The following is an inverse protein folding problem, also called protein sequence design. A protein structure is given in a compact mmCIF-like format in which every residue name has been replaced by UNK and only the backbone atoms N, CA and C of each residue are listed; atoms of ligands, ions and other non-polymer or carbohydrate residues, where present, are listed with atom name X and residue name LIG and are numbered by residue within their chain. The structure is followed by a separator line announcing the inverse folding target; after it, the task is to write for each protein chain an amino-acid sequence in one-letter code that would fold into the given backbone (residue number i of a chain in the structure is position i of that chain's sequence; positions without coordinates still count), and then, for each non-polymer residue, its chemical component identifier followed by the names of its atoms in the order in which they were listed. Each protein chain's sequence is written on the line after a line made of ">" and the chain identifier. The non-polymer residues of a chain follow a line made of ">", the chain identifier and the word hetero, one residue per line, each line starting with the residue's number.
data_IF_277501131516
#
_entry.id   IF_277501131516
#
_cell.length_a   1.000
_cell.length_b   1.000
_cell.length_c   1.000
_cell.angle_alpha   90.00
_cell.angle_beta   90.00
_cell.angle_gamma   90.00
#
_symmetry.space_group_name_H-M   'P 1'
#
loop_
_entity.id
_entity.type
_entity.pdbx_description
1 polymer ?
#
# COMPACT_ATOMS: atom_id res chain seq x y z
N UNK A 1 -0.90 27.92 -10.64
CA UNK A 1 -0.67 26.87 -10.56
C UNK A 1 -1.15 25.97 -11.17
N UNK A 2 -1.80 25.97 -12.67
CA UNK A 2 -2.22 25.24 -13.21
C UNK A 2 -0.92 25.81 -14.51
N UNK A 3 0.18 25.48 -14.84
CA UNK A 3 0.57 25.98 -15.35
C UNK A 3 0.75 24.63 -16.69
N UNK A 4 0.49 24.88 -18.18
CA UNK A 4 0.72 23.82 -18.90
C UNK A 4 1.28 23.31 -19.23
N UNK A 5 2.91 23.39 -19.25
CA UNK A 5 3.98 22.44 -19.28
C UNK A 5 4.79 22.21 -17.65
N UNK A 6 4.43 22.65 -16.86
CA UNK A 6 4.42 22.02 -15.23
C UNK A 6 3.21 20.83 -14.70
N UNK A 7 2.68 20.52 -15.45
CA UNK A 7 1.53 19.81 -14.94
C UNK A 7 2.23 18.15 -15.23
N UNK A 8 1.99 17.21 -13.89
CA UNK A 8 2.75 16.04 -13.44
C UNK A 8 1.73 15.23 -13.68
N UNK A 9 0.58 15.22 -14.28
CA UNK A 9 -0.21 14.15 -14.49
C UNK A 9 0.36 12.56 -15.21
N UNK A 10 0.99 13.03 -15.99
CA UNK A 10 1.45 11.85 -16.66
C UNK A 10 2.69 10.95 -16.06
N UNK A 11 3.31 11.69 -15.36
CA UNK A 11 4.06 11.53 -14.33
C UNK A 11 3.41 10.36 -13.28
N UNK A 12 2.48 10.76 -12.81
CA UNK A 12 1.52 10.34 -11.53
C UNK A 12 0.57 9.15 -12.32
N UNK A 13 0.12 9.01 -13.57
CA UNK A 13 -0.27 8.30 -14.20
C UNK A 13 0.77 7.00 -14.55
N UNK A 14 2.01 7.20 -15.44
CA UNK A 14 2.89 6.14 -15.37
C UNK A 14 3.40 5.34 -13.90
N UNK A 15 3.31 6.71 -13.21
CA UNK A 15 3.80 5.72 -11.88
C UNK A 15 2.36 4.69 -11.62
N UNK A 16 1.28 4.65 -11.52
CA UNK A 16 0.21 3.64 -11.30
C UNK A 16 0.35 2.68 -12.11
N UNK A 17 0.69 2.93 -13.40
CA UNK A 17 1.04 2.08 -14.21
C UNK A 17 1.91 1.33 -13.92
N UNK A 18 2.90 1.67 -13.46
CA UNK A 18 4.42 1.23 -13.01
C UNK A 18 4.26 0.15 -11.98
N UNK A 19 3.16 0.48 -10.91
CA UNK A 19 2.59 -0.61 -9.94
C UNK A 19 1.49 -1.32 -10.40
N UNK A 20 0.64 -1.33 -11.14
CA UNK A 20 -0.12 -2.38 -11.79
C UNK A 20 0.90 -3.37 -12.80
N UNK A 21 1.72 -2.53 -13.54
CA UNK A 21 2.60 -3.56 -14.03
C UNK A 21 3.39 -4.64 -12.87
N UNK A 22 3.68 -4.20 -12.14
CA UNK A 22 4.44 -4.86 -11.06
C UNK A 22 3.43 -6.11 -10.51
N UNK A 23 2.31 -5.29 -9.89
CA UNK A 23 1.46 -6.69 -9.59
C UNK A 23 1.03 -7.78 -10.94
N UNK A 24 0.80 -7.43 -12.10
CA UNK A 24 0.97 -8.25 -13.57
C UNK A 24 1.90 -9.35 -13.54
N UNK A 25 2.82 -8.54 -13.19
CA UNK A 25 4.42 -9.10 -13.17
C UNK A 25 4.70 -10.66 -12.36
N UNK A 26 4.03 -9.97 -10.99
CA UNK A 26 4.53 -11.19 -9.69
C UNK A 26 3.33 -12.00 -9.60
N UNK A 27 2.05 -11.47 -9.85
CA UNK A 27 1.18 -12.71 -9.93
C UNK A 27 0.85 -13.42 -11.39
N UNK A 28 1.16 -12.72 -12.57
CA UNK A 28 2.31 -14.16 -13.63
C UNK A 28 2.97 -14.68 -13.30
N UNK A 29 3.86 -14.30 -12.74
CA UNK A 29 5.13 -15.25 -12.12
C UNK A 29 4.63 -16.15 -11.22
N UNK A 30 4.24 -15.82 -9.98
CA UNK A 30 3.63 -16.98 -8.66
C UNK A 30 2.85 -18.19 -9.75
N UNK A 31 1.59 -17.53 -10.79
CA UNK A 31 0.93 -18.37 -11.13
C UNK A 31 0.99 -19.65 -12.14
N UNK A 32 2.64 -19.12 -12.55
CA UNK A 32 3.24 -19.82 -13.89
C UNK A 32 3.40 -21.10 -13.21
N UNK A 33 4.32 -20.33 -11.59
CA UNK A 33 5.43 -21.48 -10.90
C UNK A 33 3.75 -22.42 -10.07
N UNK A 34 2.69 -22.41 -10.49
CA UNK A 34 2.24 -23.24 -9.68
C UNK A 34 1.47 -23.05 -8.45
N UNK A 35 1.42 -21.52 -7.96
CA UNK A 35 0.73 -21.03 -6.64
C UNK A 35 -0.48 -21.25 -6.79
N UNK A 36 -1.49 -21.69 -5.37
CA UNK A 36 -2.66 -21.50 -5.69
C UNK A 36 -3.44 -20.09 -5.47
N UNK A 37 -3.90 -19.80 -6.54
CA UNK A 37 -4.69 -18.71 -6.51
C UNK A 37 -5.96 -18.70 -5.09
N UNK A 38 -5.63 -17.54 -4.18
CA UNK A 38 -6.87 -17.75 -3.19
C UNK A 38 -7.67 -16.56 -3.16
N UNK A 39 -8.87 -16.29 -2.61
CA UNK A 39 -9.78 -14.83 -2.52
C UNK A 39 -9.38 -14.04 -1.83
N UNK A 40 -8.27 -14.17 -0.58
CA UNK A 40 -7.67 -13.03 0.09
C UNK A 40 -6.34 -12.42 -0.82
N UNK A 41 -5.83 -13.10 -1.85
CA UNK A 41 -5.03 -12.49 -2.33
C UNK A 41 -5.61 -11.28 -3.46
N UNK A 42 -7.45 -11.65 -3.89
CA UNK A 42 -7.29 -10.60 -4.73
C UNK A 42 -7.70 -9.19 -4.39
N UNK A 43 -7.55 -9.22 -2.40
CA UNK A 43 -7.15 -7.42 -1.92
C UNK A 43 -5.99 -7.14 -2.38
N UNK A 44 -4.95 -8.13 -2.39
CA UNK A 44 -3.66 -7.69 -2.54
C UNK A 44 -3.29 -6.60 -3.03
N UNK A 45 -3.47 -6.46 -4.28
CA UNK A 45 -3.40 -5.04 -5.65
C UNK A 45 -3.44 -4.09 -4.94
N UNK A 46 -4.54 -3.59 -3.94
CA UNK A 46 -5.15 -2.51 -3.38
C UNK A 46 -3.66 -1.56 -2.38
N UNK A 47 -3.64 -2.73 -1.61
CA UNK A 47 -1.76 -2.44 -0.60
C UNK A 47 -1.15 -2.33 -1.75
N UNK A 48 -0.72 -3.20 -2.55
CA UNK A 48 0.75 -2.64 -3.61
C UNK A 48 0.63 -1.82 -4.06
N UNK A 49 0.18 -1.39 -5.01
CA UNK A 49 -0.80 0.03 -5.55
C UNK A 49 -0.71 1.37 -4.25
N UNK A 50 -1.13 0.79 -2.48
CA UNK A 50 -0.54 1.82 -1.82
C UNK A 50 1.15 2.45 -1.78
N UNK A 51 1.95 1.23 -1.21
CA UNK A 51 3.03 1.13 -1.34
C UNK A 51 3.89 1.65 -2.31
N UNK A 52 3.38 1.39 -3.77
CA UNK A 52 4.04 1.62 -4.79
C UNK A 52 4.01 2.97 -4.81
N UNK A 53 2.82 3.38 -4.57
CA UNK A 53 2.40 5.27 -4.68
C UNK A 53 3.45 6.16 -3.80
N UNK A 54 3.28 5.72 -2.68
CA UNK A 54 4.53 6.03 -1.45
C UNK A 54 5.27 6.27 -2.17
N UNK A 55 6.04 5.20 -2.62
CA UNK A 55 7.46 5.01 -2.91
C UNK A 55 7.56 6.19 -4.06
N UNK A 56 6.93 6.62 -4.98
CA UNK A 56 7.00 7.57 -5.93
C UNK A 56 6.54 8.71 -5.59
N UNK A 57 6.09 9.16 -4.72
CA UNK A 57 6.05 10.31 -3.73
C UNK A 57 7.38 10.78 -3.07
N UNK A 58 7.69 9.75 -2.86
CA UNK A 58 9.10 10.01 -2.01
C UNK A 58 10.19 10.25 -3.41
N UNK A 59 9.91 9.92 -4.21
CA UNK A 59 10.68 9.72 -5.49
C UNK A 59 10.91 11.22 -5.80
N UNK A 60 9.86 11.62 -6.47
CA UNK A 60 9.02 12.91 -6.83
C UNK A 60 9.74 13.91 -5.92
N UNK A 61 9.66 14.24 -4.65
CA UNK A 61 9.84 15.00 -3.73
C UNK A 61 11.44 15.17 -4.04
N UNK A 62 12.12 14.04 -3.14
CA UNK A 62 13.76 14.25 -3.46
C UNK A 62 13.91 15.08 -4.92
N UNK A 63 13.37 14.60 -5.64
CA UNK A 63 13.92 14.60 -7.27
C UNK A 63 13.51 16.80 -7.32
N UNK A 64 12.59 17.16 -7.33
CA UNK A 64 12.01 18.46 -6.52
C UNK A 64 12.72 19.11 -5.97
N UNK A 65 12.95 18.57 -4.77
CA UNK A 65 14.06 19.52 -3.72
C UNK A 65 15.78 19.32 -4.33
N UNK A 66 15.97 18.66 -5.03
CA UNK A 66 17.30 18.39 -5.62
C UNK A 66 17.26 19.65 -6.86
N UNK A 67 16.12 19.61 -7.48
CA UNK A 67 16.15 20.65 -8.35
C UNK A 67 16.21 22.34 -8.15
N UNK A 68 15.78 22.17 -6.54
CA UNK A 68 15.91 23.54 -6.12
C UNK A 68 17.55 23.88 -5.62
N UNK A 69 17.87 22.84 -4.82
CA UNK A 69 19.61 22.95 -4.69
C UNK A 69 20.55 23.56 -6.05
N UNK A 70 20.00 23.81 -7.13
CA UNK A 70 21.00 23.87 -7.92
C UNK A 70 20.41 24.51 -9.25
N UNK A 71 20.28 25.77 -9.90
CA UNK A 71 19.97 26.40 -10.95
C UNK A 71 19.47 25.85 -12.22
N UNK A 72 20.67 24.94 -12.38
CA UNK A 72 21.25 24.49 -13.58
C UNK A 72 21.84 23.60 -13.35
N UNK A 73 21.57 22.22 -13.08
CA UNK A 73 21.98 20.34 -12.93
C UNK A 73 21.99 19.66 -14.26
N UNK A 74 23.11 19.15 -14.70
CA UNK A 74 22.85 18.29 -15.76
C UNK A 74 22.07 16.95 -15.09
N UNK A 75 21.10 16.63 -15.73
CA UNK A 75 20.07 15.62 -15.81
C UNK A 75 20.72 14.04 -15.25
N UNK A 76 21.81 14.23 -15.58
CA UNK A 76 22.54 12.73 -14.70
C UNK A 76 22.55 12.83 -13.21
N UNK A 77 23.52 13.97 -13.34
CA UNK A 77 24.25 14.44 -12.09
C UNK A 77 22.82 14.80 -10.59
N UNK A 78 21.84 15.62 -11.20
CA UNK A 78 20.08 15.56 -10.75
C UNK A 78 19.56 13.83 -10.53
N UNK A 79 19.55 13.24 -11.38
CA UNK A 79 19.25 11.67 -11.17
C UNK A 79 20.49 10.86 -9.74
N UNK A 80 21.60 11.20 -9.78
CA UNK A 80 22.45 10.82 -8.93
C UNK A 80 22.34 11.15 -7.77
N UNK A 81 22.06 12.34 -7.29
CA UNK A 81 21.88 13.08 -6.26
C UNK A 81 19.95 12.46 -5.71
N UNK A 82 19.45 12.87 -6.55
CA UNK A 82 17.84 12.13 -6.20
C UNK A 82 18.12 10.54 -5.80
N UNK A 83 18.78 10.11 -6.54
CA UNK A 83 18.77 8.12 -6.13
C UNK A 83 19.83 8.23 -4.89
N UNK A 84 21.00 9.07 -4.60
CA UNK A 84 21.41 8.66 -3.48
C UNK A 84 20.33 9.33 -2.51
N UNK A 85 19.37 10.25 -2.12
CA UNK A 85 18.76 10.41 -1.09
C UNK A 85 17.40 9.45 -0.93
N UNK A 86 16.82 9.06 -2.28
CA UNK A 86 15.35 9.20 -2.32
C UNK A 86 15.28 6.88 -2.42
N UNK A 87 16.57 6.50 -3.38
CA UNK A 87 16.56 5.32 -3.17
C UNK A 87 17.04 4.47 -2.22
N UNK A 88 17.93 5.38 -1.45
CA UNK A 88 18.30 4.43 0.43
C UNK A 88 16.69 4.71 1.25
N UNK A 89 15.83 5.39 1.33
CA UNK A 89 14.63 5.70 1.62
C UNK A 89 13.76 4.06 1.33
N UNK A 90 13.48 4.56 -0.44
CA UNK A 90 12.64 3.59 -0.20
C UNK A 90 13.32 1.86 -0.30
N UNK A 91 14.75 1.62 -0.87
CA UNK A 91 14.95 0.60 -0.38
C UNK A 91 14.98 -0.27 0.85
N UNK A 92 14.94 0.27 1.91
CA UNK A 92 15.01 0.05 3.55
C UNK A 92 13.68 0.03 3.70
N UNK A 93 12.72 0.34 3.20
CA UNK A 93 11.25 0.17 2.61
C UNK A 93 10.67 -0.90 2.63
N UNK A 94 11.20 -0.97 1.89
CA UNK A 94 10.60 -2.39 0.64
C UNK A 94 11.81 -3.45 0.91
N UNK A 95 12.87 -3.41 1.36
CA UNK A 95 13.05 -4.90 2.21
C UNK A 95 12.94 -4.91 3.70
N UNK A 96 12.22 -3.83 4.14
CA UNK A 96 11.76 -4.36 5.83
C UNK A 96 10.18 -4.92 5.16
N UNK A 97 9.52 -4.53 4.08
CA UNK A 97 8.43 -5.18 3.80
C UNK A 97 8.21 -6.34 3.07
N UNK A 98 9.04 -6.72 2.32
CA UNK A 98 9.04 -7.91 1.80
C UNK A 98 10.20 -9.20 2.67
N UNK A 99 11.06 -8.64 3.70
CA UNK A 99 11.18 -9.57 4.94
C UNK A 99 9.81 -9.82 6.09
N UNK A 100 9.16 -8.82 5.98
CA UNK A 100 7.93 -8.88 7.25
C UNK A 100 6.58 -10.25 6.25
N UNK A 101 6.51 -9.62 4.98
CA UNK A 101 6.06 -10.19 4.17
C UNK A 101 6.38 -12.06 4.08
N UNK A 102 7.65 -11.99 3.85
CA UNK A 102 8.62 -13.46 3.31
C UNK A 102 8.37 -14.02 5.03
N UNK A 103 8.44 -13.13 6.13
CA UNK A 103 8.12 -14.38 7.39
C UNK A 103 6.18 -14.74 7.94
N UNK A 104 5.72 -13.84 7.19
CA UNK A 104 4.45 -14.46 7.19
C UNK A 104 4.10 -15.53 6.05
N UNK A 105 4.74 -15.79 5.22
CA UNK A 105 4.58 -17.22 4.27
C UNK A 105 5.30 -18.55 5.75
N UNK A 106 5.28 -18.03 7.13
CA UNK A 106 5.70 -19.43 7.62
C UNK A 106 4.23 -19.69 8.82
N UNK A 107 3.26 -19.11 8.41
CA UNK A 107 2.09 -18.96 9.25
C UNK A 107 1.47 -20.70 8.87
N UNK A 108 0.34 -20.98 9.61
CA UNK A 108 0.21 -22.53 9.51
C UNK A 108 -1.49 -22.29 8.46
N UNK A 109 -2.01 -21.11 8.17
CA UNK A 109 -3.30 -20.79 7.60
C UNK A 109 -2.68 -20.77 6.03
N UNK A 110 -2.89 -21.34 5.12
CA UNK A 110 -2.61 -21.32 3.60
C UNK A 110 -2.95 -20.18 3.41
N UNK A 111 -4.29 -19.88 3.30
CA UNK A 111 -4.77 -18.84 2.54
C UNK A 111 -3.94 -17.52 3.27
N UNK A 112 -3.13 -17.23 4.23
CA UNK A 112 -2.59 -16.17 4.77
C UNK A 112 -0.52 -16.52 4.03
N UNK A 113 -0.67 -17.58 4.11
CA UNK A 113 0.94 -18.18 3.43
C UNK A 113 1.01 -17.55 1.66
N UNK A 114 0.01 -17.85 1.11
CA UNK A 114 -0.28 -17.44 -0.66
C UNK A 114 -0.31 -16.26 -0.39
N UNK A 115 -1.55 -15.52 0.23
CA UNK A 115 -1.33 -13.67 0.05
C UNK A 115 0.18 -13.10 0.31
N UNK A 116 0.91 -13.94 1.61
CA UNK A 116 2.19 -13.28 1.90
C UNK A 116 2.97 -13.66 0.62
N UNK A 117 3.16 -14.82 -0.06
CA UNK A 117 3.96 -15.19 -0.71
C UNK A 117 3.98 -13.75 -1.82
N UNK A 118 2.61 -13.90 -2.71
CA UNK A 118 1.90 -12.78 -3.51
C UNK A 118 2.39 -11.55 -2.94
N UNK A 119 2.10 -10.91 -1.86
CA UNK A 119 2.34 -9.36 -1.45
C UNK A 119 3.88 -9.55 -1.61
N UNK A 120 4.73 -10.31 -1.23
CA UNK A 120 6.15 -10.54 -0.71
C UNK A 120 7.01 -9.97 -2.39
N UNK A 121 6.25 -11.22 -3.06
CA UNK A 121 7.04 -11.42 -4.46
C UNK A 121 6.62 -9.61 -5.40
N UNK A 122 5.88 -9.20 -5.22
CA UNK A 122 4.89 -7.92 -5.78
C UNK A 122 5.80 -6.78 -5.48
N UNK A 123 6.34 -6.57 -3.72
CA UNK A 123 7.11 -5.52 -3.64
C UNK A 123 8.69 -5.58 -4.00
N UNK A 124 8.65 -7.12 -4.69
CA UNK A 124 10.42 -7.19 -5.30
C UNK A 124 10.08 -6.59 -6.71
N UNK A 125 8.79 -6.65 -7.72
CA UNK A 125 8.79 -6.64 -8.97
C UNK A 125 8.13 -4.80 -8.80
N UNK A 126 7.88 -4.41 -7.82
CA UNK A 126 7.38 -2.68 -7.18
C UNK A 126 8.84 -2.12 -7.41
N UNK A 127 9.65 -2.81 -6.46
CA UNK A 127 10.89 -1.77 -6.38
C UNK A 127 11.92 -1.65 -7.57
N UNK A 128 11.91 -2.87 -8.47
CA UNK A 128 12.60 -2.88 -9.39
C UNK A 128 12.08 -1.91 -10.34
N UNK A 129 10.73 -2.22 -10.91
CA UNK A 129 9.71 -1.19 -11.51
C UNK A 129 10.09 0.73 -11.21
N UNK A 130 9.77 0.77 -10.44
CA UNK A 130 10.11 2.03 -8.87
C UNK A 130 11.52 2.90 -9.81
N UNK A 131 12.85 1.61 -9.02
CA UNK A 131 13.91 2.15 -9.69
C UNK A 131 14.27 2.59 -11.21
N UNK A 132 13.80 1.48 -12.00
CA UNK A 132 14.30 1.73 -13.42
C UNK A 132 13.17 2.48 -14.26
N UNK A 133 11.60 1.91 -14.20
CA UNK A 133 10.56 2.23 -15.31
C UNK A 133 10.38 3.67 -14.83
N UNK A 134 10.00 4.03 -13.82
CA UNK A 134 9.65 5.25 -13.07
C UNK A 134 10.55 6.19 -12.88
N UNK A 135 11.80 5.97 -12.66
CA UNK A 135 13.29 6.52 -12.57
C UNK A 135 13.13 7.30 -14.17
N UNK A 136 13.51 6.41 -14.95
CA UNK A 136 13.41 6.77 -16.41
C UNK A 136 12.52 7.87 -17.24
N UNK A 137 10.82 7.38 -16.48
CA UNK A 137 9.85 8.21 -16.54
C UNK A 137 10.10 9.54 -15.70
N UNK A 138 10.61 10.25 -14.63
CA UNK A 138 11.45 11.08 -14.34
C UNK A 138 12.04 12.13 -15.28
N UNK A 139 12.92 11.45 -15.93
CA UNK A 139 14.06 11.62 -16.72
C UNK A 139 13.56 12.25 -17.61
N UNK A 140 12.41 11.72 -18.16
CA UNK A 140 11.77 12.18 -19.47
C UNK A 140 10.85 13.31 -19.28
N UNK A 141 10.39 13.10 -18.12
CA UNK A 141 9.38 14.08 -17.97
C UNK A 141 10.13 15.65 -17.97
N UNK A 142 11.16 15.28 -17.06
CA UNK A 142 12.31 16.56 -16.79
C UNK A 142 12.94 17.03 -18.19
N UNK A 143 13.03 15.97 -19.17
CA UNK A 143 13.68 17.18 -20.93
C UNK A 143 12.62 17.11 -21.00
N UNK A 144 11.23 16.86 -21.11
CA UNK A 144 9.89 17.74 -21.98
C UNK A 144 9.75 19.02 -21.12
N UNK A 145 10.00 19.12 -20.10
CA UNK A 145 9.93 20.45 -19.13
C UNK A 145 10.54 21.39 -19.89
N UNK A 146 12.36 20.85 -19.45
CA UNK A 146 13.46 21.68 -20.07
C UNK A 146 12.77 22.09 -21.73
N UNK A 147 12.16 21.53 -22.45
CA UNK A 147 12.15 21.53 -23.85
C UNK A 147 10.62 22.75 -23.68
N UNK A 148 10.05 23.30 -22.76
CA UNK A 148 8.78 23.76 -23.04
C UNK A 148 7.83 23.42 -23.56
N UNK A 149 7.46 22.17 -23.81
CA UNK A 149 6.88 21.18 -24.34
C UNK A 149 4.99 21.07 -23.78
N UNK A 150 3.64 21.78 -24.17
CA UNK A 150 2.77 21.24 -23.21
C UNK A 150 2.90 19.79 -22.71
N UNK A 151 1.75 19.70 -22.26
CA UNK A 151 1.82 18.15 -21.05
C UNK A 151 1.12 17.63 -22.08
N UNK A 152 0.31 17.72 -22.65
CA UNK A 152 -0.68 17.39 -23.14
C UNK A 152 -0.17 16.77 -25.05
N UNK A 153 0.24 17.56 -25.34
CA UNK A 153 0.33 17.53 -26.44
C UNK A 153 1.72 17.16 -27.53
N UNK A 154 2.98 17.25 -25.95
CA UNK A 154 3.92 17.18 -26.48
C UNK A 154 4.76 17.96 -27.51
N UNK A 155 4.30 19.01 -28.26
CA UNK A 155 4.69 20.09 -28.91
C UNK A 155 4.84 21.09 -28.09
N UNK A 156 6.61 21.70 -28.66
CA UNK A 156 7.04 23.10 -28.18
C UNK A 156 6.47 24.33 -28.12
N UNK A 157 6.12 24.35 -26.86
CA UNK A 157 5.20 26.10 -26.66
C UNK A 157 6.53 27.14 -27.04
N UNK A 158 5.88 27.59 -28.52
CA UNK A 158 7.13 28.59 -28.89
C UNK A 158 6.81 30.01 -27.68
N UNK A 159 7.72 30.34 -27.26
CA UNK A 159 8.04 31.79 -26.53
C UNK A 159 8.42 32.72 -27.60
N UNK A 160 7.84 33.00 -28.36
CA UNK A 160 7.61 33.87 -29.63
C UNK A 160 7.14 35.86 -28.62
N UNK A 161 7.86 36.36 -29.47
CA UNK A 161 7.37 37.57 -28.84
C UNK A 161 5.84 37.78 -29.98
N UNK A 162 4.99 37.41 -30.06
CA UNK A 162 4.34 37.52 -31.45
C UNK A 162 2.78 37.08 -30.33
N UNK A 163 2.79 37.68 -29.49
CA UNK A 163 0.95 37.15 -28.52
C UNK A 163 0.92 38.28 -28.70
N UNK A 164 0.19 39.24 -29.51
CA UNK A 164 -0.81 40.09 -29.06
C UNK A 164 -2.11 39.94 -29.77
N UNK A 165 -1.80 38.27 -30.75
CA UNK A 165 -3.15 38.17 -31.48
C UNK A 165 -3.92 36.90 -31.70
N UNK A 166 -3.98 35.59 -30.35
CA UNK A 166 -4.12 34.42 -29.80
C UNK A 166 -5.29 34.84 -28.69
N UNK A 167 -6.84 34.05 -29.38
CA UNK A 167 -7.88 34.09 -27.77
C UNK A 167 -7.65 33.77 -26.73
N UNK A 168 -7.98 34.14 -25.49
CA UNK A 168 -7.90 34.12 -24.34
C UNK A 168 -7.46 32.45 -24.02
N UNK A 169 -8.45 31.60 -24.85
CA UNK A 169 -8.77 30.06 -24.18
C UNK A 169 -7.62 29.68 -24.86
N UNK A 170 -6.56 29.85 -26.05
CA UNK A 170 -4.99 29.30 -26.69
C UNK A 170 -4.31 29.65 -25.55
N UNK A 171 -4.18 30.66 -25.43
CA UNK A 171 -3.33 31.49 -23.92
C UNK A 171 -3.55 30.49 -22.68
N UNK A 172 -4.79 30.65 -21.94
CA UNK A 172 -5.11 29.33 -21.00
C UNK A 172 -4.38 27.79 -20.99
N UNK A 173 -4.90 27.41 -22.22
CA UNK A 173 -4.54 26.13 -23.06
C UNK A 173 -2.81 25.91 -23.38
N UNK A 174 -2.70 26.97 -23.68
CA UNK A 174 -1.19 26.16 -24.05
C UNK A 174 -0.06 27.20 -23.43
N UNK A 175 -0.10 28.45 -22.83
CA UNK A 175 0.38 29.09 -22.12
C UNK A 175 0.32 29.38 -20.34
N UNK A 176 -0.69 29.25 -20.02
CA UNK A 176 -1.02 28.91 -18.57
C UNK A 176 -1.49 30.17 -18.06
N UNK A 177 -0.98 31.59 -19.17
CA UNK A 177 -1.04 32.57 -18.49
C UNK A 177 -2.05 34.16 -19.73
N UNK A 178 -3.00 34.32 -19.02
CA UNK A 178 -3.77 35.93 -19.68
C UNK A 178 -3.29 36.87 -19.44
N UNK A 179 -1.94 36.82 -18.36
CA UNK A 179 -1.34 38.09 -18.32
C UNK A 179 0.32 38.34 -17.97
N UNK A 180 0.87 39.09 -18.56
CA UNK A 180 2.10 39.26 -19.22
C UNK A 180 3.05 39.39 -17.39
N UNK A 181 3.59 38.45 -16.70
CA UNK A 181 4.42 38.37 -15.82
C UNK A 181 5.51 37.88 -15.84
N UNK A 182 6.50 38.22 -15.52
CA UNK A 182 7.51 37.63 -15.58
C UNK A 182 7.87 36.41 -14.48
N UNK A 183 8.52 34.90 -15.18
CA UNK A 183 8.91 34.06 -14.03
C UNK A 183 9.19 34.72 -12.87
N UNK A 184 8.35 34.06 -11.65
CA UNK A 184 8.16 34.31 -10.32
C UNK A 184 8.79 33.29 -10.24
N UNK A 185 10.04 33.02 -8.70
CA UNK A 185 10.21 32.42 -7.90
C UNK A 185 9.62 31.17 -7.74
N UNK A 186 9.67 29.92 -7.41
CA UNK A 186 8.95 28.93 -7.33
C UNK A 186 7.92 29.51 -5.81
N UNK A 187 6.61 29.60 -6.20
CA UNK A 187 6.11 29.39 -4.46
C UNK A 187 5.88 28.25 -4.01
N UNK A 188 6.31 28.22 -2.85
CA UNK A 188 6.16 27.57 -2.19
C UNK A 188 4.97 26.26 -2.12
N UNK A 189 5.09 25.13 -1.76
CA UNK A 189 3.98 23.85 -2.14
C UNK A 189 2.98 24.51 -0.42
N UNK A 190 1.64 24.44 -0.70
CA UNK A 190 0.69 25.56 0.55
C UNK A 190 1.17 23.89 1.64
N UNK A 191 1.21 22.72 1.48
CA UNK A 191 1.56 21.99 2.36
C UNK A 191 2.98 22.57 3.20
N UNK A 192 3.72 22.66 2.45
CA UNK A 192 5.26 22.71 3.02
C UNK A 192 5.04 23.63 3.68
N UNK A 193 4.55 25.53 3.61
CA UNK A 193 4.40 26.47 4.57
C UNK A 193 3.30 25.90 5.60
N UNK A 194 2.58 25.55 5.57
CA UNK A 194 1.31 25.09 6.98
C UNK A 194 2.49 24.39 8.10
N UNK A 195 3.17 23.11 7.42
CA UNK A 195 4.19 22.44 8.21
C UNK A 195 4.95 23.50 9.02
N UNK A 196 5.97 24.19 7.96
CA UNK A 196 6.50 25.10 8.65
C UNK A 196 6.32 25.90 9.57
N UNK A 197 5.30 26.84 9.02
CA UNK A 197 4.49 28.05 9.61
C UNK A 197 4.01 27.82 10.99
N UNK A 198 3.01 26.41 10.79
CA UNK A 198 1.85 26.86 12.04
C UNK A 198 1.91 25.23 12.40
N UNK A 199 1.89 24.55 11.85
CA UNK A 199 2.09 22.93 12.67
C UNK A 199 3.54 22.44 13.23
N UNK A 200 4.98 23.21 12.81
CA UNK A 200 5.72 22.75 13.75
C UNK A 200 6.07 23.27 14.40
N UNK A 201 6.26 24.53 14.69
CA UNK A 201 6.45 25.53 16.09
C UNK A 201 5.05 24.85 16.55
N UNK A 202 3.60 24.83 16.73
CA UNK A 202 2.67 24.30 17.65
C UNK A 202 2.83 23.05 18.46
N UNK A 203 3.23 21.92 17.50
CA UNK A 203 4.15 20.57 18.17
C UNK A 203 4.98 20.54 19.04
N UNK A 204 6.54 21.75 18.53
CA UNK A 204 7.50 21.76 19.20
C UNK A 204 7.44 22.92 20.65
N UNK A 205 6.15 23.16 20.86
CA UNK A 205 6.09 24.13 21.69
C UNK A 205 6.46 22.95 23.14
N UNK A 206 6.84 24.16 24.40
CA UNK A 206 7.66 23.43 25.37
C UNK A 206 6.10 22.82 26.00
N UNK A 207 5.40 23.37 25.97
CA UNK A 207 3.85 22.44 26.90
C UNK A 207 2.79 21.55 26.03
N UNK A 208 3.20 21.99 24.69
CA UNK A 208 2.47 20.63 24.21
C UNK A 208 2.94 19.36 24.01
N UNK A 209 5.14 19.43 23.99
CA UNK A 209 5.42 18.36 24.14
C UNK A 209 5.18 17.27 25.17
N UNK A 210 5.25 18.03 26.07
CA UNK A 210 4.32 16.58 26.93
C UNK A 210 3.13 16.39 27.13
N UNK A 211 2.55 17.02 26.98
CA UNK A 211 0.96 17.07 26.60
C UNK A 211 0.65 15.49 25.20
N UNK A 212 1.31 15.62 24.14
CA UNK A 212 1.16 14.94 23.60
C UNK A 212 1.55 13.40 23.71
N UNK A 213 2.75 13.80 24.49
CA UNK A 213 3.42 12.33 25.28
C UNK A 213 2.73 11.65 26.32
N UNK A 214 1.60 12.17 26.94
CA UNK A 214 0.62 11.96 28.08
C UNK A 214 -0.19 11.53 27.50
N UNK A 215 -0.66 12.20 26.14
CA UNK A 215 -2.30 11.29 25.07
C UNK A 215 -1.98 10.36 24.45
N UNK A 216 -0.32 9.98 24.35
CA UNK A 216 0.08 8.75 23.17
C UNK A 216 0.21 8.35 24.12
N UNK A 217 0.63 8.15 25.74
CA UNK A 217 0.79 7.21 26.84
C UNK A 217 -0.77 6.37 27.08
N UNK A 218 -1.91 7.54 27.57
CA UNK A 218 -3.06 7.21 27.46
C UNK A 218 -3.48 6.20 26.58
N UNK A 219 -3.44 6.46 25.12
CA UNK A 219 -4.02 5.86 23.92
C UNK A 219 -3.17 3.96 23.64
N UNK A 220 -1.54 4.64 24.18
CA UNK A 220 -1.12 3.64 24.12
C UNK A 220 -1.61 2.65 25.82
N UNK A 221 -1.68 2.83 26.62
CA UNK A 221 -2.12 2.33 28.36
C UNK A 221 -3.40 1.23 27.60
N UNK A 222 -4.79 2.36 26.73
CA UNK A 222 -5.71 1.84 26.72
C UNK A 222 -5.95 0.93 25.86
N UNK A 223 -5.45 0.68 24.59
CA UNK A 223 -4.48 0.55 23.54
C UNK A 223 -4.26 -1.88 23.89
N UNK A 224 -3.31 -1.02 24.71
CA UNK A 224 -2.86 -2.58 25.63
C UNK A 224 -4.14 -3.15 26.24
N UNK A 225 -4.77 -2.37 26.77
CA UNK A 225 -6.25 -3.14 27.84
C UNK A 225 -7.26 -3.43 27.13
N UNK A 226 -7.47 -2.49 25.70
CA UNK A 226 -7.94 -3.55 24.72
C UNK A 226 -7.54 -5.03 24.12
N UNK A 227 -6.57 -4.99 24.15
CA UNK A 227 -5.92 -6.33 23.89
C UNK A 227 -5.98 -7.43 24.39
N UNK A 228 -6.71 -7.16 25.58
CA UNK A 228 -6.78 -8.16 26.93
C UNK A 228 -8.28 -8.79 26.65
N UNK A 229 -8.90 -7.73 25.99
CA UNK A 229 -10.61 -8.09 25.68
C UNK A 229 -10.97 -8.79 24.29
N UNK A 230 -10.11 -8.77 23.41
CA UNK A 230 -9.98 -9.13 21.96
C UNK A 230 -10.68 -11.05 22.45
N UNK A 231 -11.96 -11.31 21.74
CA UNK A 231 -12.40 -12.49 21.93
C UNK A 231 -11.71 -13.09 20.81
N UNK A 232 -11.18 -14.53 20.78
CA UNK A 232 -10.68 -15.57 19.75
C UNK A 232 -11.84 -16.17 19.20
N UNK A 233 -11.98 -16.23 17.57
CA UNK A 233 -12.77 -17.20 17.15
C UNK A 233 -12.97 -15.90 15.52
N UNK A 234 -13.72 -16.99 14.29
CA UNK A 234 -14.06 -16.64 13.69
C UNK A 234 -16.04 -17.37 13.77
N UNK A 235 -16.80 -16.19 13.84
CA UNK A 235 -18.17 -16.40 13.78
C UNK A 235 -18.06 -17.02 12.15
N UNK A 236 -18.87 -17.94 12.21
CA UNK A 236 -19.82 -18.19 10.36
C UNK A 236 -20.74 -17.79 9.88
N UNK A 237 -21.48 -17.33 10.93
CA UNK A 237 -22.68 -16.20 10.64
C UNK A 237 -21.53 -14.98 9.46
N UNK A 238 -20.60 -14.16 10.08
CA UNK A 238 -20.03 -12.64 9.54
C UNK A 238 -19.26 -13.20 8.28
N UNK A 239 -18.97 -14.58 7.41
CA UNK A 239 -18.42 -15.15 6.42
C UNK A 239 -19.61 -15.45 5.29
N UNK A 240 -20.72 -15.19 5.86
CA UNK A 240 -21.83 -14.94 4.80
C UNK A 240 -22.26 -13.57 4.11
N UNK A 241 -22.87 -13.48 3.15
CA UNK A 241 -23.04 -12.16 3.35
C UNK A 241 -24.53 -11.72 3.64
N UNK A 242 -24.81 -10.35 4.02
CA UNK A 242 -25.50 -9.85 4.98
C UNK A 242 -27.29 -10.35 4.80
N UNK A 243 -27.41 -10.54 3.46
CA UNK A 243 -28.35 -11.05 3.34
C UNK A 243 -29.01 -12.90 2.86
N UNK A 244 -27.77 -13.14 3.15
CA UNK A 244 -27.73 -14.93 3.07
C UNK A 244 -28.54 -15.59 3.89
N UNK A 245 -29.41 -16.52 3.54
CA UNK A 245 -30.06 -17.36 4.47
C UNK A 245 -28.91 -18.24 5.38
N UNK A 246 -27.66 -18.14 5.06
CA UNK A 246 -26.74 -18.76 6.26
C UNK A 246 -27.34 -18.30 7.71
N UNK A 247 -27.16 -16.70 7.49
CA UNK A 247 -27.17 -16.05 8.87
C UNK A 247 -28.69 -16.46 9.96
N UNK A 248 -29.61 -16.53 9.09
CA UNK A 248 -30.89 -16.92 10.05
C UNK A 248 -30.86 -18.39 10.20
N UNK A 249 -30.51 -19.53 9.44
CA UNK A 249 -30.06 -20.14 10.12
C UNK A 249 -29.20 -21.10 11.02
N UNK A 250 -28.30 -20.32 11.24
CA UNK A 250 -27.51 -20.78 12.19
C UNK A 250 -27.90 -19.75 13.72
N UNK A 251 -28.50 -18.44 13.55
CA UNK A 251 -29.62 -18.14 14.70
C UNK A 251 -30.67 -19.29 15.06
N UNK A 252 -31.31 -19.62 14.29
CA UNK A 252 -32.25 -20.50 14.50
C UNK A 252 -31.90 -21.69 15.18
N UNK A 253 -30.44 -22.24 14.35
CA UNK A 253 -29.61 -23.51 15.18
C UNK A 253 -29.64 -23.73 16.66
N UNK A 254 -28.63 -22.12 16.76
CA UNK A 254 -28.52 -21.94 17.73
C UNK A 254 -29.31 -21.46 19.02
N UNK A 255 -30.40 -21.08 18.39
CA UNK A 255 -31.92 -20.80 19.37
C UNK A 255 -32.37 -21.96 19.72
N UNK A 256 -32.57 -22.91 18.73
CA UNK A 256 -33.61 -24.33 18.95
C UNK A 256 -32.52 -25.71 19.48
N UNK A 257 -31.51 -25.70 18.89
CA UNK A 257 -30.78 -26.60 18.63
C UNK A 257 -29.05 -26.81 19.48
N UNK A 258 -29.36 -25.48 20.52
CA UNK A 258 -28.18 -25.57 20.96
C UNK A 258 -27.57 -26.88 22.37
N UNK A 259 -29.11 -27.38 22.52
CA UNK A 259 -29.22 -28.34 23.27
C UNK A 259 -28.26 -29.51 23.35
N UNK A 260 -27.78 -29.77 21.98
CA UNK A 260 -27.34 -30.98 21.32
C UNK A 260 -26.53 -30.45 20.22
N UNK A 261 -24.63 -30.99 21.35
CA UNK A 261 -23.69 -30.35 20.81
C UNK A 261 -23.22 -30.93 19.51
N UNK A 262 -22.20 -30.53 18.33
CA UNK A 262 -21.28 -31.38 17.28
C UNK A 262 -21.53 -33.48 18.03
N UNK A 263 -21.41 -33.93 17.23
CA UNK A 263 -21.14 -35.23 17.40
C UNK A 263 -19.73 -35.60 17.76
N UNK A 264 -19.02 -36.13 18.69
CA UNK A 264 -17.84 -36.55 18.85
C UNK A 264 -17.62 -37.92 18.39
N UNK A 265 -16.64 -38.29 17.06
CA UNK A 265 -16.02 -39.99 16.94
C UNK A 265 -15.07 -39.92 17.59
N UNK A 266 -14.89 -41.15 18.74
CA UNK A 266 -13.55 -40.93 18.96
C UNK A 266 -13.49 -42.58 18.45
N UNK A 267 -11.60 -42.19 17.48
CA UNK A 267 -11.63 -43.68 16.87
C UNK A 267 -9.65 -44.18 17.72
N UNK A 268 -10.02 -45.26 17.65
CA UNK A 268 -9.18 -46.44 18.30
C UNK A 268 -8.07 -46.00 17.15
N UNK A 269 -6.99 -45.70 16.99
CA UNK A 269 -6.07 -45.71 15.86
C UNK A 269 -5.06 -47.29 15.79
N UNK A 270 -4.81 -47.74 17.15
CA UNK A 270 -4.36 -48.74 17.44
C UNK A 270 -4.88 -50.46 16.77
N UNK A 271 -3.81 -51.38 16.96
CA UNK A 271 -4.47 -52.55 16.65
C UNK A 271 -5.01 -52.94 18.17
N UNK A 272 -6.27 -53.26 18.05
CA UNK A 272 -7.14 -53.62 19.84
C UNK A 272 -7.66 -54.97 19.80
N UNK A 273 -6.92 -55.81 20.64
CA UNK A 273 -7.42 -57.47 20.56
C UNK A 273 -8.93 -57.16 21.50
N UNK A 274 -9.80 -56.44 20.15
CA UNK A 274 -11.37 -56.75 20.22
C UNK A 274 -12.12 -57.72 20.95
N UNK A 275 -11.53 -59.06 21.04
CA UNK A 275 -11.65 -60.40 21.72
C UNK A 275 -11.65 -60.52 23.26
N UNK A 276 -10.62 -59.70 23.12
CA UNK A 276 -10.06 -59.99 24.78
C UNK A 276 -11.38 -58.73 25.88
N UNK A 277 -11.70 -59.66 27.05
CA UNK A 277 -13.24 -59.10 27.73
C UNK A 277 -12.36 -57.92 28.33
N UNK A 278 -11.66 -57.88 29.38
CA UNK A 278 -10.38 -56.49 29.57
C UNK A 278 -10.85 -55.70 28.76
N UNK A 279 -10.12 -55.83 27.65
CA UNK A 279 -10.20 -54.55 26.84
C UNK A 279 -11.17 -54.18 26.14
N UNK A 280 -12.37 -54.65 25.84
CA UNK A 280 -13.99 -54.51 25.67
C UNK A 280 -14.17 -53.56 26.40
N UNK A 281 -14.28 -54.06 28.43
CA UNK A 281 -14.55 -53.38 29.56
C UNK A 281 -13.43 -51.94 29.56
N UNK A 282 -12.84 -51.94 28.97
CA UNK A 282 -11.52 -50.45 29.15
C UNK A 282 -12.69 -49.86 28.00
N UNK A 283 -12.92 -49.99 27.19
CA UNK A 283 -13.17 -49.21 25.72
C UNK A 283 -14.64 -49.11 26.53
N UNK A 284 -15.11 -49.36 27.04
CA UNK A 284 -16.73 -49.39 27.15
C UNK A 284 -16.94 -48.29 28.37
N UNK A 285 -15.91 -48.83 29.60
CA UNK A 285 -15.82 -47.32 30.76
C UNK A 285 -15.13 -46.03 30.36
N UNK A 286 -13.99 -45.93 29.28
CA UNK A 286 -13.81 -44.95 28.33
C UNK A 286 -14.99 -44.27 27.75
N UNK A 287 -15.77 -44.94 26.97
CA UNK A 287 -16.67 -44.59 26.03
C UNK A 287 -17.80 -43.60 27.22
N UNK A 288 -18.50 -44.41 28.44
CA UNK A 288 -19.28 -43.81 29.37
C UNK A 288 -18.74 -42.73 30.07
N UNK A 289 -17.49 -42.53 30.53
CA UNK A 289 -16.71 -41.31 31.08
C UNK A 289 -16.59 -40.02 29.52
N UNK A 290 -16.96 -40.39 28.64
CA UNK A 290 -17.26 -39.54 27.57
C UNK A 290 -18.53 -38.98 27.25
N UNK A 291 -19.10 -39.58 27.17
CA UNK A 291 -21.02 -39.25 28.00
C UNK A 291 -21.82 -38.34 28.59
#
# INVERSE_FOLDING_TARGET
>A
RLSCIRNNVWLACFGVISAGLAVLSSFGLLLFCGVPFVITVANAPFLILGVGVDDMFIMIASWEQSLRKKDKPDVNFLLGETYSEAALSVTITTLTDVLAFFIGTWTAFPSVRSFCLYTGTAFVFCYVYTMTFFGAIIVLNHKREQGNRHWLTCMPVGAGKDQAEKSCLYNACCVGNCSGQSSQPESEHPMSVFFTKYYGPFLTNKWIKPLVVLLYGVYLGSSIYGCTQIREGIDLRNLANDDSYVIPYYDDNDKYFSAYGPRVMVVVTESVDYWNETVRLGIENCTQDLE
#
